data_IF_146166290260
#
_entry.id   IF_146166290260
#
_cell.length_a   1.000
_cell.length_b   1.000
_cell.length_c   1.000
_cell.angle_alpha   90.00
_cell.angle_beta   90.00
_cell.angle_gamma   90.00
#
_symmetry.space_group_name_H-M   'P 1'
#
loop_
_entity.id
_entity.type
_entity.pdbx_description
1 polymer ?
#
# COMPACT_ATOMS: atom_id res chain seq x y z
N UNK A 1 14.87 6.15 -14.03
CA UNK A 1 13.83 4.13 -13.63
C UNK A 1 12.68 4.62 -13.70
N UNK A 2 11.56 4.43 -14.35
CA UNK A 2 10.01 5.07 -14.07
C UNK A 2 9.44 3.91 -13.30
N UNK A 3 8.85 3.18 -12.04
CA UNK A 3 8.13 2.24 -11.86
C UNK A 3 6.65 2.68 -11.92
N UNK A 4 5.89 1.55 -12.17
CA UNK A 4 4.63 2.12 -12.69
C UNK A 4 3.98 1.04 -11.98
N UNK A 5 1.97 1.41 -11.59
CA UNK A 5 1.05 0.22 -11.63
C UNK A 5 -0.31 1.13 -12.17
N UNK A 6 -1.16 -0.06 -12.42
CA UNK A 6 -2.46 0.31 -13.31
C UNK A 6 -2.94 -0.18 -12.21
N UNK A 7 -4.48 1.08 -12.72
CA UNK A 7 -5.95 0.08 -11.65
C UNK A 7 -6.71 0.28 -12.72
N UNK A 8 -7.99 -0.62 -13.11
CA UNK A 8 -9.41 -0.98 -13.70
C UNK A 8 -9.99 -0.49 -12.44
N UNK A 9 -11.33 -0.02 -12.92
CA UNK A 9 -12.46 0.00 -11.89
C UNK A 9 -14.08 -0.16 -13.40
N UNK A 10 -14.61 -0.72 -12.81
CA UNK A 10 -16.21 -0.91 -13.43
C UNK A 10 -17.29 -1.12 -12.57
N UNK A 11 -18.00 -0.40 -13.08
CA UNK A 11 -19.55 -0.35 -12.26
C UNK A 11 -19.80 1.16 -11.56
N UNK A 12 -20.92 1.11 -10.72
CA UNK A 12 -20.82 2.69 -10.04
C UNK A 12 -19.67 2.60 -8.76
N UNK A 13 -20.11 3.87 -8.13
CA UNK A 13 -18.72 3.97 -6.75
C UNK A 13 -18.95 2.78 -5.76
N UNK A 14 -20.10 2.37 -5.35
CA UNK A 14 -20.21 1.44 -4.22
C UNK A 14 -20.41 0.01 -4.81
N UNK A 15 -21.06 -0.54 -5.89
CA UNK A 15 -21.21 -1.33 -6.12
C UNK A 15 -19.85 -1.98 -7.26
N UNK A 16 -19.05 -1.22 -7.58
CA UNK A 16 -18.11 -1.24 -8.26
C UNK A 16 -17.36 -2.53 -8.38
N UNK A 17 -16.27 -2.70 -9.25
CA UNK A 17 -15.28 -3.68 -8.80
C UNK A 17 -13.76 -3.19 -9.26
N UNK A 18 -13.10 -3.26 -8.80
CA UNK A 18 -11.54 -2.61 -9.33
C UNK A 18 -10.65 -3.76 -9.02
N UNK A 19 -9.49 -3.64 -10.31
CA UNK A 19 -8.40 -4.55 -10.35
C UNK A 19 -7.25 -3.80 -10.11
N UNK A 20 -6.19 -4.27 -9.62
CA UNK A 20 -4.85 -3.62 -9.25
C UNK A 20 -3.76 -4.30 -10.30
N UNK A 21 -2.63 -3.98 -10.77
CA UNK A 21 -1.39 -4.73 -11.61
C UNK A 21 -0.36 -4.20 -11.15
N UNK A 22 0.65 -4.64 -11.54
CA UNK A 22 1.96 -3.97 -11.20
C UNK A 22 2.71 -4.89 -11.81
N UNK A 23 3.80 -4.28 -12.62
CA UNK A 23 4.93 -4.97 -13.60
C UNK A 23 5.76 -6.40 -12.84
N UNK A 24 6.03 -5.82 -11.56
CA UNK A 24 6.45 -7.28 -10.75
C UNK A 24 5.78 -8.36 -10.75
N UNK A 25 4.28 -8.39 -10.89
CA UNK A 25 3.29 -9.66 -10.92
C UNK A 25 3.28 -10.01 -9.55
N UNK A 26 3.12 -8.98 -8.51
CA UNK A 26 3.10 -9.12 -6.95
C UNK A 26 1.81 -8.76 -7.26
N UNK A 27 1.28 -7.84 -7.53
CA UNK A 27 -0.11 -7.01 -8.10
C UNK A 27 -0.57 -7.45 -9.46
N UNK A 28 -1.38 -8.32 -9.91
CA UNK A 28 -1.49 -9.25 -10.99
C UNK A 28 -3.12 -10.00 -10.83
N UNK A 29 -3.89 -8.52 -11.39
CA UNK A 29 -5.38 -8.11 -11.49
C UNK A 29 -6.00 -8.86 -9.98
N UNK A 30 -5.26 -7.73 -9.18
CA UNK A 30 -5.76 -8.10 -7.98
C UNK A 30 -7.19 -7.12 -7.58
N UNK A 31 -7.76 -8.25 -7.29
CA UNK A 31 -9.01 -7.19 -6.16
C UNK A 31 -9.31 -6.56 -5.61
N UNK A 32 -10.01 -5.21 -5.80
CA UNK A 32 -10.28 -4.09 -4.87
C UNK A 32 -11.56 -3.81 -5.17
N UNK A 33 -12.58 -3.15 -4.10
CA UNK A 33 -13.63 -3.06 -4.17
C UNK A 33 -13.69 -1.43 -2.74
N UNK A 34 -15.54 -1.09 -2.90
CA UNK A 34 -15.74 -0.15 -1.85
C UNK A 34 -15.31 -0.59 -0.52
N UNK A 35 -15.78 -2.18 -0.48
CA UNK A 35 -16.33 -2.90 0.93
C UNK A 35 -14.40 -3.22 1.13
N UNK A 36 -13.61 -3.44 0.47
CA UNK A 36 -12.62 -3.95 0.90
C UNK A 36 -11.46 -2.60 1.34
N UNK A 37 -12.06 -1.41 0.96
CA UNK A 37 -11.46 0.00 1.28
C UNK A 37 -12.09 0.33 2.21
N UNK A 38 -13.13 0.56 2.84
CA UNK A 38 -13.93 1.61 3.48
C UNK A 38 -15.12 0.55 4.39
N UNK A 39 -15.28 -0.53 4.33
CA UNK A 39 -15.77 -1.75 5.73
C UNK A 39 -14.81 -2.90 5.79
N UNK A 40 -14.85 -3.77 6.37
CA UNK A 40 -14.10 -4.63 7.24
C UNK A 40 -14.21 -5.65 6.36
N UNK A 41 -14.18 -5.57 5.00
CA UNK A 41 -14.48 -7.10 4.17
C UNK A 41 -12.53 -7.04 4.22
N UNK A 42 -12.25 -8.24 4.32
CA UNK A 42 -10.63 -8.93 4.19
C UNK A 42 -10.74 -8.14 2.41
N UNK A 43 -9.69 -7.59 1.81
CA UNK A 43 -9.33 -7.95 0.69
C UNK A 43 -7.69 -6.70 0.28
N UNK A 44 -7.33 -6.43 -0.25
CA UNK A 44 -6.38 -5.17 -0.89
C UNK A 44 -6.98 -4.07 -0.91
N UNK A 45 -6.50 -2.94 -0.40
CA UNK A 45 -7.01 -1.29 -0.30
C UNK A 45 -5.84 -0.08 -0.88
N UNK A 46 -5.70 0.56 -1.11
CA UNK A 46 -4.71 1.87 -1.58
C UNK A 46 -4.01 1.65 -0.28
N UNK A 47 -4.46 1.92 0.91
CA UNK A 47 -4.15 2.25 2.40
C UNK A 47 -2.80 1.04 2.80
N UNK A 48 -3.05 -0.33 2.48
CA UNK A 48 -2.65 -1.02 2.71
C UNK A 48 -1.26 -1.17 2.10
N UNK A 49 -1.29 -0.78 1.08
CA UNK A 49 -0.29 -0.90 -0.42
C UNK A 49 0.57 0.75 0.04
N UNK A 50 0.17 1.77 0.85
CA UNK A 50 0.93 2.76 0.66
C UNK A 50 1.57 2.72 2.00
N UNK A 51 1.19 1.48 3.14
CA UNK A 51 1.95 1.11 4.23
C UNK A 51 2.70 0.39 3.65
N UNK A 52 2.57 -0.54 2.97
CA UNK A 52 3.74 -1.60 2.95
C UNK A 52 4.51 -0.56 2.26
N UNK A 53 4.44 -0.15 1.32
CA UNK A 53 5.52 0.94 0.66
C UNK A 53 6.49 1.66 1.59
N UNK A 54 5.47 2.51 2.36
CA UNK A 54 6.53 3.14 4.01
C UNK A 54 7.34 2.70 4.78
N UNK A 55 6.85 1.13 4.87
CA UNK A 55 7.11 0.37 6.19
C UNK A 55 8.60 -0.38 5.47
N UNK A 56 8.64 -0.16 4.03
CA UNK A 56 10.08 -1.53 3.30
C UNK A 56 10.87 0.15 3.20
N UNK A 57 9.93 0.82 2.74
CA UNK A 57 11.38 2.58 2.50
C UNK A 57 11.92 2.60 3.59
N UNK A 58 11.18 2.72 4.72
CA UNK A 58 12.35 3.54 6.19
C UNK A 58 13.00 2.13 6.78
N UNK A 59 12.54 0.73 6.60
CA UNK A 59 13.47 -0.10 6.89
C UNK A 59 14.58 -0.40 6.55
N UNK A 60 14.58 0.13 4.55
CA UNK A 60 15.87 0.25 3.83
C UNK A 60 16.45 1.19 4.14
N UNK A 61 15.91 2.58 4.33
CA UNK A 61 16.57 3.87 4.56
C UNK A 61 17.54 3.88 5.75
N UNK A 62 17.06 2.96 6.77
CA UNK A 62 17.62 2.90 8.50
C UNK A 62 18.56 1.88 8.43
N UNK A 63 18.92 0.53 7.33
CA UNK A 63 19.56 -0.27 7.49
C UNK A 63 20.92 0.44 6.70
N UNK A 64 20.56 1.04 5.70
CA UNK A 64 21.87 1.71 5.25
C UNK A 64 22.52 3.05 6.13
N UNK A 65 21.52 3.57 7.06
CA UNK A 65 22.24 4.44 7.93
C UNK A 65 23.08 3.83 9.16
N UNK A 66 22.46 2.31 9.48
CA UNK A 66 23.25 1.65 10.31
C UNK A 66 24.70 1.36 9.59
N UNK A 67 24.50 0.48 8.38
CA UNK A 67 25.79 0.43 7.91
C UNK A 67 26.81 1.61 7.16
N UNK A 68 26.14 3.27 6.99
CA UNK A 68 27.23 4.23 7.16
C UNK A 68 27.91 4.76 8.63
N UNK A 69 27.41 3.86 9.74
CA UNK A 69 27.93 4.17 11.21
C UNK A 69 28.54 2.89 11.43
N UNK A 70 29.12 1.76 10.46
CA UNK A 70 29.81 0.68 10.53
C UNK A 70 28.55 -0.31 11.49
N UNK A 71 27.46 -0.40 11.80
CA UNK A 71 26.72 -1.12 11.86
C UNK A 71 25.72 -2.01 10.78
N UNK A 72 26.03 -3.42 10.85
CA UNK A 72 25.00 -4.39 10.59
C UNK A 72 24.10 -4.93 11.06
N UNK A 73 23.03 -4.28 10.69
CA UNK A 73 21.50 -4.95 11.23
C UNK A 73 21.25 -6.48 10.79
N UNK A 74 20.98 -7.41 11.96
CA UNK A 74 20.86 -8.72 11.31
C UNK A 74 18.80 -8.64 11.35
N UNK A 75 18.30 -8.18 12.16
CA UNK A 75 16.73 -8.13 11.36
C UNK A 75 16.21 -6.46 11.73
N UNK A 76 15.77 -6.15 10.82
CA UNK A 76 15.30 -4.78 11.26
C UNK A 76 13.08 -4.93 10.59
N UNK A 77 12.59 -4.88 12.03
CA UNK A 77 11.15 -5.30 11.45
C UNK A 77 10.22 -3.87 11.61
N UNK A 78 9.56 -3.34 10.83
CA UNK A 78 9.01 -1.91 10.79
C UNK A 78 7.01 -2.58 10.88
N UNK A 79 6.29 -1.88 11.39
CA UNK A 79 4.85 -2.10 11.13
C UNK A 79 4.85 -0.23 10.95
N UNK A 80 3.69 -0.22 10.16
CA UNK A 80 2.95 0.85 9.43
C UNK A 80 1.49 0.93 9.29
N UNK A 81 0.85 1.95 10.07
CA UNK A 81 -0.47 1.82 9.97
C UNK A 81 -0.76 3.45 9.31
N UNK A 82 -1.73 3.25 8.21
CA UNK A 82 -2.31 4.14 7.55
C UNK A 82 -3.43 4.41 7.80
N UNK A 83 -4.22 5.71 8.38
CA UNK A 83 -5.12 5.91 9.04
C UNK A 83 -5.83 6.85 7.72
N UNK A 84 -6.86 6.09 7.45
CA UNK A 84 -7.75 7.21 6.41
C UNK A 84 -9.29 7.47 7.31
N UNK A 85 -9.11 8.90 7.03
CA UNK A 85 -10.26 9.69 8.05
C UNK A 85 -11.21 10.34 7.68
N UNK A 86 -12.28 10.31 7.51
CA UNK A 86 -14.08 10.98 6.53
C UNK A 86 -13.53 12.33 7.43
N UNK A 87 -13.38 13.42 6.19
CA UNK A 87 -13.65 15.31 6.62
C UNK A 87 -13.99 15.39 5.70
N UNK A 88 -15.45 15.88 6.16
CA UNK A 88 -16.44 16.50 5.93
C UNK A 88 -16.77 15.78 4.04
N UNK A 89 -16.80 15.65 2.93
CA UNK A 89 -17.27 15.22 2.10
C UNK A 89 -16.13 14.60 1.11
N UNK A 90 -14.65 14.66 1.85
CA UNK A 90 -14.14 13.91 1.66
C UNK A 90 -12.69 12.91 2.52
N UNK A 91 -11.72 12.84 2.16
CA UNK A 91 -11.19 11.72 3.72
C UNK A 91 -9.49 12.54 3.95
N UNK A 92 -8.93 12.47 4.61
CA UNK A 92 -7.74 12.67 5.17
C UNK A 92 -6.77 11.29 5.72
#
# INVERSE_FOLDING_TARGET
MIRKASAVWRGAGRDGEGHLTSPSGVLSSTPYSFKTRFEDQKGTNPEELIAAAHAGCFTMALAFQLQGAGFTATELSTESAVSLVKEGEGFR
#
